data_IF_153938680005
#
_entry.id   IF_153938680005
#
_cell.length_a   1.000
_cell.length_b   1.000
_cell.length_c   1.000
_cell.angle_alpha   90.00
_cell.angle_beta   90.00
_cell.angle_gamma   90.00
#
_symmetry.space_group_name_H-M   'P 1'
#
loop_
_entity.id
_entity.type
_entity.pdbx_description
1 polymer ?
#
# COMPACT_ATOMS: atom_id res chain seq x y z
N UNK A 1 -7.59 8.16 -17.57
CA UNK A 1 -8.87 8.20 -17.29
C UNK A 1 -9.38 7.55 -16.22
N UNK A 2 -8.66 7.23 -15.01
CA UNK A 2 -8.65 6.12 -13.69
C UNK A 2 -8.16 6.74 -12.25
N UNK A 3 -9.33 8.38 -12.63
CA UNK A 3 -9.25 8.95 -11.37
C UNK A 3 -10.95 9.20 -10.79
N UNK A 4 -11.64 7.97 -10.09
CA UNK A 4 -12.55 8.19 -9.83
C UNK A 4 -12.62 8.42 -7.97
N UNK A 5 -13.57 9.17 -7.63
CA UNK A 5 -13.67 10.32 -6.46
C UNK A 5 -12.68 11.46 -6.04
N UNK A 6 -13.50 11.59 -5.26
CA UNK A 6 -12.11 13.24 -4.83
C UNK A 6 -10.79 13.08 -4.54
N UNK A 7 -10.09 14.06 -4.55
CA UNK A 7 -8.86 13.32 -3.71
C UNK A 7 -8.41 12.82 -2.33
N UNK A 8 -9.44 13.19 -1.46
CA UNK A 8 -9.35 12.40 0.01
C UNK A 8 -10.09 11.08 -0.18
N UNK A 9 -11.07 10.67 -1.43
CA UNK A 9 -11.31 9.73 -1.38
C UNK A 9 -10.35 8.39 -2.08
N UNK A 10 -9.77 9.18 -2.90
CA UNK A 10 -8.62 8.07 -3.60
C UNK A 10 -7.33 7.94 -2.45
N UNK A 11 -7.23 8.81 -1.94
CA UNK A 11 -6.21 8.83 -0.34
C UNK A 11 -6.29 7.57 0.29
N UNK A 12 -7.55 8.07 0.97
CA UNK A 12 -8.31 6.91 2.03
C UNK A 12 -8.42 5.92 0.88
N UNK A 13 -9.03 5.68 0.18
CA UNK A 13 -9.28 4.52 -0.55
C UNK A 13 -7.82 3.54 -0.82
N UNK A 14 -6.68 4.04 -1.30
CA UNK A 14 -5.06 3.61 -1.53
C UNK A 14 -4.92 2.94 0.09
N UNK A 15 -5.26 3.66 0.93
CA UNK A 15 -4.62 3.48 2.11
C UNK A 15 -5.95 1.86 2.68
N UNK A 16 -6.27 1.75 2.76
CA UNK A 16 -7.40 0.67 2.74
C UNK A 16 -7.17 -0.59 1.72
N UNK A 17 -6.43 -0.42 0.44
CA UNK A 17 -5.97 -1.21 -0.14
C UNK A 17 -4.64 -1.87 0.31
N UNK A 18 -3.49 -0.54 0.59
CA UNK A 18 -2.51 -1.13 1.21
C UNK A 18 -2.78 -1.91 2.27
N UNK A 19 -3.56 -1.31 3.11
CA UNK A 19 -3.97 -2.45 4.65
C UNK A 19 -4.54 -3.60 4.18
N UNK A 20 -5.07 -3.88 3.29
CA UNK A 20 -6.28 -5.05 2.40
C UNK A 20 -4.92 -6.06 2.30
N UNK A 21 -3.74 -5.10 1.30
CA UNK A 21 -2.68 -6.22 0.14
C UNK A 21 -1.66 -7.14 1.81
N UNK A 22 -1.37 -6.04 2.92
CA UNK A 22 -0.52 -6.11 4.31
C UNK A 22 -1.22 -7.36 5.01
N UNK A 23 -2.49 -7.61 4.86
CA UNK A 23 -3.42 -8.89 5.73
C UNK A 23 -3.43 -9.71 4.91
N UNK A 24 -3.65 -9.59 3.69
CA UNK A 24 -3.26 -10.51 2.94
C UNK A 24 -2.24 -11.39 2.39
N UNK A 25 -1.26 -10.51 2.72
CA UNK A 25 0.52 -10.82 3.02
C UNK A 25 1.06 -11.78 4.18
N UNK A 26 0.04 -10.95 5.42
CA UNK A 26 0.35 -11.70 6.52
C UNK A 26 -0.41 -13.03 6.99
N UNK A 27 -1.75 -13.17 5.93
CA UNK A 27 -2.42 -14.41 5.88
C UNK A 27 -1.73 -15.63 5.63
N UNK A 28 -0.92 -15.22 4.08
CA UNK A 28 -0.10 -15.92 3.85
C UNK A 28 1.16 -16.60 4.32
N UNK A 29 2.09 -15.49 4.89
CA UNK A 29 3.24 -15.78 5.92
C UNK A 29 3.00 -16.10 7.03
N UNK A 30 1.91 -16.18 7.74
CA UNK A 30 1.97 -16.88 8.87
C UNK A 30 0.73 -18.41 8.57
N UNK A 31 0.69 -18.35 7.73
CA UNK A 31 -0.21 -19.83 7.30
C UNK A 31 -1.67 -19.90 7.97
N UNK A 32 -2.86 -18.79 8.23
CA UNK A 32 -3.12 -18.19 8.85
C UNK A 32 -4.22 -19.47 8.93
N UNK A 33 -4.89 -19.90 9.80
CA UNK A 33 -5.71 -20.97 9.67
C UNK A 33 -7.31 -20.49 9.16
N UNK A 34 -8.07 -21.32 8.22
CA UNK A 34 -9.11 -21.10 7.06
C UNK A 34 -10.09 -20.37 7.96
N UNK A 35 -10.63 -20.08 8.90
CA UNK A 35 -11.57 -19.40 9.42
C UNK A 35 -10.99 -18.08 9.85
N UNK A 36 -9.61 -18.00 10.23
CA UNK A 36 -9.24 -16.26 10.48
C UNK A 36 -9.26 -15.39 8.54
N UNK A 37 -8.84 -16.54 7.88
CA UNK A 37 -8.75 -15.89 6.24
C UNK A 37 -9.85 -15.75 5.95
N UNK A 38 -11.32 -15.99 6.42
CA UNK A 38 -12.59 -15.72 5.98
C UNK A 38 -13.21 -14.64 6.84
N UNK A 39 -12.55 -13.82 7.96
CA UNK A 39 -13.05 -12.90 8.82
C UNK A 39 -11.72 -11.70 8.06
N UNK A 40 -10.52 -12.02 7.46
CA UNK A 40 -10.27 -11.10 6.63
C UNK A 40 -10.82 -10.64 5.83
N UNK A 41 -11.60 -11.63 4.88
CA UNK A 41 -12.24 -11.32 3.38
C UNK A 41 -13.44 -10.62 3.31
N UNK A 42 -14.15 -10.65 5.00
CA UNK A 42 -15.17 -10.24 5.11
C UNK A 42 -15.20 -9.10 5.74
N UNK A 43 -14.07 -8.93 6.51
CA UNK A 43 -14.40 -7.51 7.22
C UNK A 43 -13.39 -6.38 6.41
N UNK A 44 -12.44 -6.55 5.96
CA UNK A 44 -11.86 -5.78 5.14
C UNK A 44 -12.36 -4.76 3.56
N UNK A 45 -12.29 -3.79 4.00
CA UNK A 45 -12.72 -3.33 3.16
C UNK A 45 -11.61 -3.40 1.96
N UNK A 46 -11.87 -2.86 0.86
CA UNK A 46 -11.04 -2.32 -0.55
C UNK A 46 -11.72 -1.12 -1.52
N UNK A 47 -10.81 -0.62 -2.03
CA UNK A 47 -11.25 0.76 -3.19
C UNK A 47 -11.08 0.19 -4.41
N UNK A 48 -9.64 0.25 -5.08
CA UNK A 48 -9.31 0.04 -6.42
C UNK A 48 -8.80 -1.74 -6.38
N UNK A 49 -8.84 -1.97 -5.24
CA UNK A 49 -8.54 -3.45 -4.83
C UNK A 49 -9.99 -4.14 -5.18
N UNK A 50 -10.01 -4.87 -6.48
CA UNK A 50 -11.51 -5.56 -6.11
C UNK A 50 -11.57 -6.52 -4.99
N UNK A 51 -12.57 -7.00 -4.29
CA UNK A 51 -12.67 -8.26 -3.32
C UNK A 51 -12.51 -9.35 -3.46
N UNK A 52 -12.87 -9.53 -5.02
CA UNK A 52 -12.79 -11.37 -5.47
C UNK A 52 -11.10 -11.39 -5.15
N UNK A 53 -10.56 -10.22 -5.73
CA UNK A 53 -8.33 -10.40 -5.82
C UNK A 53 -8.67 -10.10 -4.52
N UNK A 54 -8.68 -9.30 -3.32
CA UNK A 54 -8.30 -9.79 -1.85
C UNK A 54 -8.47 -11.58 -1.89
N UNK A 55 -9.73 -11.79 -1.86
CA UNK A 55 -10.13 -13.00 -1.64
C UNK A 55 -8.95 -14.30 -2.27
N UNK A 56 -8.91 -13.93 -3.34
CA UNK A 56 -7.53 -14.42 -4.29
C UNK A 56 -6.21 -14.60 -3.81
N UNK A 57 -5.81 -13.73 -3.07
CA UNK A 57 -4.79 -13.08 -2.48
C UNK A 57 -4.65 -13.91 -1.07
N UNK A 58 -5.41 -14.01 -0.49
CA UNK A 58 -5.68 -14.47 1.19
C UNK A 58 -5.87 -15.80 1.12
N UNK A 59 -6.26 -16.52 -0.19
CA UNK A 59 -5.78 -18.02 -0.27
C UNK A 59 -5.10 -18.45 -0.74
N UNK A 60 -3.76 -18.01 -1.01
CA UNK A 60 -2.63 -18.38 -1.58
C UNK A 60 -1.67 -18.43 -0.75
N UNK A 61 -0.99 -19.29 -0.60
CA UNK A 61 0.18 -20.34 -0.29
C UNK A 61 1.24 -19.53 0.10
N UNK A 62 1.40 -18.79 -0.88
CA UNK A 62 3.32 -18.33 -1.51
C UNK A 62 3.16 -16.91 -2.07
N UNK A 63 4.27 -16.38 -1.79
CA UNK A 63 4.51 -14.99 -2.05
C UNK A 63 4.22 -14.54 -3.54
N UNK A 64 4.77 -15.85 -4.06
CA UNK A 64 5.38 -15.78 -5.65
C UNK A 64 4.08 -15.03 -6.29
N UNK A 65 2.86 -15.86 -6.12
CA UNK A 65 1.78 -16.03 -6.78
C UNK A 65 0.81 -14.43 -6.10
N UNK A 66 1.37 -14.20 -5.01
CA UNK A 66 0.37 -13.14 -4.48
C UNK A 66 0.94 -11.88 -5.43
N UNK A 67 2.41 -11.50 -5.96
CA UNK A 67 3.09 -10.93 -6.52
C UNK A 67 2.44 -10.40 -7.85
N UNK A 68 2.61 -12.36 -8.96
CA UNK A 68 2.15 -12.00 -10.07
C UNK A 68 0.43 -11.78 -9.92
N UNK A 69 -0.60 -12.34 -9.12
CA UNK A 69 -2.10 -11.81 -9.11
C UNK A 69 -1.94 -10.00 -8.53
N UNK A 70 -0.99 -9.77 -7.89
CA UNK A 70 -0.92 -7.88 -8.05
C UNK A 70 -0.62 -7.00 -9.53
N UNK A 71 -0.06 -8.00 -9.97
CA UNK A 71 0.72 -7.32 -11.74
C UNK A 71 -1.09 -7.18 -12.25
N UNK A 72 -1.68 -8.00 -12.12
CA UNK A 72 -3.07 -7.43 -12.82
C UNK A 72 -4.03 -6.48 -12.41
N UNK A 73 -3.47 -5.85 -10.91
CA UNK A 73 -4.61 -4.85 -10.45
C UNK A 73 -3.56 -3.56 -10.77
N UNK A 74 -4.64 -2.47 -10.54
CA UNK A 74 -4.17 -0.92 -10.69
C UNK A 74 -2.68 -0.72 -10.35
N UNK A 75 -2.32 -1.54 -9.52
CA UNK A 75 -1.03 -1.01 -8.76
C UNK A 75 -0.05 -2.29 -9.26
N UNK A 76 -0.43 -3.04 -10.66
CA UNK A 76 1.06 -3.86 -11.38
C UNK A 76 2.03 -3.10 -11.26
N UNK A 77 2.80 -2.48 -10.62
CA UNK A 77 4.29 -1.96 -11.25
C UNK A 77 5.20 -2.03 -10.29
N UNK A 78 5.34 -3.81 -10.56
CA UNK A 78 7.10 -4.42 -10.18
C UNK A 78 7.50 -5.70 -10.64
N UNK A 79 8.76 -4.91 -11.50
CA UNK A 79 9.22 -6.38 -11.53
C UNK A 79 10.51 -6.65 -10.44
N UNK A 80 10.78 -8.21 -10.07
CA UNK A 80 11.75 -8.66 -9.12
C UNK A 80 10.83 -9.89 -8.58
N UNK A 81 11.86 -11.15 -7.61
CA UNK A 81 11.21 -12.10 -6.90
C UNK A 81 11.52 -12.13 -5.92
N UNK A 82 11.00 -11.54 -4.88
CA UNK A 82 11.51 -11.29 -3.09
C UNK A 82 10.34 -10.55 -2.87
N UNK A 83 10.74 -10.89 -1.50
CA UNK A 83 9.43 -10.25 -0.04
C UNK A 83 9.81 -8.99 0.03
N UNK A 84 11.21 -8.70 -0.66
CA UNK A 84 11.37 -6.67 -0.76
C UNK A 84 9.90 -6.30 -2.15
N UNK A 85 9.28 -6.89 -3.29
CA UNK A 85 8.29 -6.62 -3.79
C UNK A 85 6.90 -6.34 -3.24
N UNK A 86 6.65 -6.52 -1.81
CA UNK A 86 5.58 -6.19 -1.53
C UNK A 86 5.60 -4.59 -0.85
N UNK A 87 7.00 -4.71 0.00
CA UNK A 87 7.13 -3.28 0.44
C UNK A 87 7.24 -2.30 -0.80
N UNK A 88 8.23 -2.82 -2.01
CA UNK A 88 8.53 -1.93 -3.25
C UNK A 88 6.88 -1.63 -3.59
N UNK A 89 5.87 -2.64 -3.86
CA UNK A 89 4.31 -2.47 -4.53
C UNK A 89 3.81 -1.15 -3.40
N UNK A 90 3.94 -1.48 -2.05
CA UNK A 90 3.50 -0.83 -1.11
C UNK A 90 4.65 0.85 -1.42
N UNK A 91 5.31 1.33 -1.73
CA UNK A 91 6.14 2.20 -1.53
C UNK A 91 5.66 2.56 -2.99
N UNK A 92 5.51 2.18 -4.12
CA UNK A 92 4.92 2.76 -4.73
C UNK A 92 2.88 3.41 -5.06
N UNK A 93 2.57 2.46 -4.24
CA UNK A 93 0.91 3.05 -3.81
C UNK A 93 1.38 4.45 -3.00
N UNK A 94 2.47 4.51 -2.55
CA UNK A 94 2.61 5.70 -1.52
C UNK A 94 3.01 6.67 -2.12
N UNK A 95 3.99 6.78 -3.12
CA UNK A 95 4.23 7.69 -4.27
C UNK A 95 2.84 7.77 -5.17
N UNK A 96 2.32 7.17 -5.77
CA UNK A 96 1.22 7.55 -6.16
C UNK A 96 -0.10 8.49 -5.38
N UNK A 97 0.01 7.71 -3.96
CA UNK A 97 -0.44 8.88 -2.75
C UNK A 97 -0.35 9.91 -2.95
N UNK A 98 1.28 10.23 -2.82
CA UNK A 98 1.81 11.60 -2.69
C UNK A 98 1.98 12.76 -4.01
N UNK A 99 1.94 11.48 -4.84
CA UNK A 99 1.11 12.67 -6.22
C UNK A 99 0.36 13.20 -6.56
N UNK A 100 -1.56 12.80 -5.76
CA UNK A 100 -2.37 13.01 -5.94
C UNK A 100 -2.35 14.39 -4.72
N UNK A 101 -1.92 14.07 -3.92
CA UNK A 101 -1.55 14.76 -2.46
C UNK A 101 -1.23 16.35 -2.96
N UNK A 102 -0.10 16.30 -3.64
CA UNK A 102 0.86 17.25 -3.93
C UNK A 102 -0.16 18.26 -4.60
N UNK A 103 -1.18 17.51 -5.94
CA UNK A 103 -1.64 18.17 -7.05
C UNK A 103 -2.75 18.44 -6.22
N UNK A 104 -3.72 17.68 -4.94
CA UNK A 104 -4.95 18.39 -4.33
C UNK A 104 -4.02 19.84 -3.84
N UNK A 105 -2.89 19.99 -3.13
CA UNK A 105 -2.37 21.20 -2.56
C UNK A 105 -2.61 22.51 -3.36
N UNK A 106 -1.91 22.05 -4.46
CA UNK A 106 -1.51 22.72 -5.30
C UNK A 106 -3.17 23.41 -6.31
N UNK A 107 -4.05 22.51 -6.37
CA UNK A 107 -4.98 23.01 -7.00
C UNK A 107 -6.55 23.47 -6.22
N UNK A 108 -6.43 23.20 -5.33
CA UNK A 108 -7.45 23.21 -4.01
C UNK A 108 -7.42 23.50 -2.25
N UNK A 109 -6.86 24.50 -2.65
CA UNK A 109 -5.89 25.27 -1.26
C UNK A 109 -6.79 25.71 0.00
N UNK A 110 -7.99 25.93 -0.59
CA UNK A 110 -8.92 25.90 0.60
C UNK A 110 -9.93 24.85 0.96
N UNK A 111 -10.24 23.57 0.41
CA UNK A 111 -10.73 22.80 0.42
C UNK A 111 -10.25 21.77 2.07
N UNK A 112 -11.78 21.56 2.63
CA UNK A 112 -11.38 20.51 4.25
C UNK A 112 -10.19 19.21 3.08
N UNK A 113 -10.30 19.15 2.32
CA UNK A 113 -9.21 17.75 1.97
C UNK A 113 -7.70 18.36 2.01
N UNK A 114 -7.73 20.04 2.51
CA UNK A 114 -6.16 20.23 2.29
C UNK A 114 -5.47 19.59 3.55
N UNK A 115 -6.51 19.59 4.91
CA UNK A 115 -5.88 19.26 5.63
C UNK A 115 -5.80 17.76 6.19
N UNK A 116 -6.59 16.99 5.77
CA UNK A 116 -6.33 15.40 5.07
C UNK A 116 -4.95 15.23 5.00
N UNK A 117 -5.02 16.02 3.58
CA UNK A 117 -3.70 15.67 2.49
C UNK A 117 -2.69 16.23 3.18
N UNK A 118 -2.44 17.37 4.07
CA UNK A 118 -1.22 17.76 4.53
C UNK A 118 -1.24 16.28 5.98
N UNK A 119 -2.01 15.78 6.76
CA UNK A 119 -1.41 14.84 7.81
C UNK A 119 -1.38 13.50 7.12
N UNK A 120 -1.59 13.31 5.67
CA UNK A 120 -1.42 11.92 5.18
C UNK A 120 -0.14 12.49 4.82
N UNK A 121 0.40 13.45 4.14
CA UNK A 121 2.12 13.68 4.16
C UNK A 121 3.12 14.07 5.37
N UNK A 122 2.33 14.30 6.11
CA UNK A 122 3.03 14.10 7.45
C UNK A 122 3.54 12.38 8.33
N UNK A 123 2.49 11.92 7.77
CA UNK A 123 2.29 10.25 8.10
C UNK A 123 2.86 9.82 7.55
N UNK A 124 3.02 9.80 6.10
CA UNK A 124 3.79 9.11 5.25
C UNK A 124 5.69 9.32 5.39
N UNK A 125 5.93 10.59 5.58
CA UNK A 125 6.85 11.51 6.19
C UNK A 125 7.64 10.61 7.43
N UNK A 126 6.69 10.47 8.56
CA UNK A 126 6.61 9.74 9.85
C UNK A 126 7.22 8.25 9.29
N UNK A 127 7.01 7.59 8.52
CA UNK A 127 6.76 6.14 8.44
C UNK A 127 8.58 6.04 7.77
N UNK A 128 8.59 7.04 6.49
CA UNK A 128 10.20 6.84 6.04
C UNK A 128 11.29 7.37 6.97
N UNK A 129 10.56 8.07 7.74
CA UNK A 129 11.76 8.32 9.56
C UNK A 129 11.87 7.61 9.96
N UNK A 130 10.87 6.51 10.78
CA UNK A 130 10.80 6.14 11.64
C UNK A 130 11.81 4.94 10.45
N UNK A 131 11.77 4.00 8.90
CA UNK A 131 12.10 3.29 8.88
C UNK A 131 13.73 3.43 8.36
N UNK A 132 14.01 4.79 7.80
CA UNK A 132 15.72 5.60 8.45
C UNK A 132 16.21 4.96 9.09
N UNK A 133 15.41 5.60 10.34
CA UNK A 133 15.83 5.29 11.63
C UNK A 133 16.17 3.93 11.69
N UNK A 134 15.32 2.90 11.99
CA UNK A 134 15.55 1.48 11.85
C UNK A 134 16.92 0.88 10.89
N UNK A 135 17.05 1.56 9.78
CA UNK A 135 18.00 0.63 8.92
C UNK A 135 19.20 1.25 9.54
N UNK A 136 19.55 2.79 10.03
CA UNK A 136 20.53 3.04 10.10
C UNK A 136 21.30 2.38 11.57
N UNK A 137 20.29 1.96 12.36
CA UNK A 137 20.30 1.38 13.72
C UNK A 137 20.96 0.09 13.27
N UNK A 138 20.17 -0.54 12.26
CA UNK A 138 20.10 -2.62 12.35
C UNK A 138 21.20 -2.05 11.22
N UNK A 139 22.30 -1.45 10.57
CA UNK A 139 23.04 -0.97 9.88
C UNK A 139 23.29 -1.75 8.33
N UNK A 140 21.36 -1.71 8.13
CA UNK A 140 21.06 -2.30 7.05
C UNK A 140 21.11 -1.36 5.78
N UNK A 141 22.05 -1.37 5.03
CA UNK A 141 21.98 -0.87 3.73
C UNK A 141 20.89 -0.40 2.83
N UNK A 142 20.49 -1.74 2.68
CA UNK A 142 19.14 -2.18 2.11
C UNK A 142 17.83 -1.17 2.00
N UNK A 143 17.26 -0.83 2.70
CA UNK A 143 16.48 0.52 3.37
C UNK A 143 17.05 1.36 3.19
N UNK A 144 18.19 2.02 2.67
CA UNK A 144 18.76 3.57 2.59
C UNK A 144 17.92 3.45 0.77
N UNK A 145 18.15 2.46 -0.11
CA UNK A 145 18.10 2.22 -1.31
C UNK A 145 16.84 2.09 -1.48
N UNK A 146 15.44 1.82 -0.63
CA UNK A 146 14.42 1.79 -0.95
C UNK A 146 13.53 2.90 -0.52
N UNK A 147 14.25 4.00 0.19
CA UNK A 147 14.00 5.23 0.98
C UNK A 147 14.61 6.18 -0.56
N UNK A 148 15.53 6.16 -0.79
CA UNK A 148 16.05 7.16 -1.64
C UNK A 148 15.54 7.09 -3.29
N UNK A 149 14.60 5.79 -3.44
CA UNK A 149 13.49 5.24 -4.34
C UNK A 149 12.37 6.15 -4.33
N UNK A 150 12.26 6.68 -2.49
CA UNK A 150 10.66 6.88 -2.56
C UNK A 150 10.19 8.43 -3.15
#
# INVERSE_FOLDING_TARGET
DVLKGTPAEQVFGSRVDIIAIRAAVNACLYKLPEKLRKYVIEYMSTYRLDRRTLAELVAMGDIESILATMRETPYGVVSGSDLTLIDEQISLIRKFVRRILVRCLATNPLSPCLVTAVLELLLLDIEDLVALTTAVYSRSTDVLTRLSIS
#
